data_IF_336877713651
#
_entry.id   IF_336877713651
#
_cell.length_a   1.000
_cell.length_b   1.000
_cell.length_c   1.000
_cell.angle_alpha   90.00
_cell.angle_beta   90.00
_cell.angle_gamma   90.00
#
_symmetry.space_group_name_H-M   'P 1'
#
loop_
_entity.id
_entity.type
_entity.pdbx_description
1 polymer ?
#
# COMPACT_ATOMS: atom_id res chain seq x y z
N UNK A 1 -31.83 -22.69 5.39
CA UNK A 1 -31.41 -23.06 4.05
C UNK A 1 -33.03 -22.97 3.14
N UNK A 2 -34.36 -23.55 3.97
CA UNK A 2 -35.30 -23.22 3.11
C UNK A 2 -35.80 -22.11 2.49
N UNK A 3 -35.43 -21.29 3.11
CA UNK A 3 -35.64 -19.49 3.05
C UNK A 3 -34.71 -19.31 1.18
N UNK A 4 -33.67 -19.70 1.42
CA UNK A 4 -32.98 -18.65 0.32
C UNK A 4 -32.72 -19.66 -0.83
N UNK A 5 -33.17 -21.22 -0.63
CA UNK A 5 -33.73 -21.90 -1.46
C UNK A 5 -35.07 -21.73 -2.32
N UNK A 6 -36.43 -21.31 -1.46
CA UNK A 6 -37.38 -20.70 -2.33
C UNK A 6 -37.03 -19.08 -2.80
N UNK A 7 -36.06 -18.24 -2.27
CA UNK A 7 -35.81 -17.22 -2.51
C UNK A 7 -34.84 -17.52 -4.34
N UNK A 8 -34.39 -18.17 -3.83
CA UNK A 8 -33.43 -18.80 -5.83
C UNK A 8 -34.92 -19.50 -6.78
N UNK A 9 -36.12 -20.23 -6.26
CA UNK A 9 -36.59 -20.19 -7.07
C UNK A 9 -37.81 -19.81 -7.52
N UNK A 10 -38.12 -18.18 -6.85
CA UNK A 10 -38.92 -17.09 -7.15
C UNK A 10 -37.89 -16.48 -8.50
N UNK A 11 -36.94 -16.01 -7.87
CA UNK A 11 -35.49 -15.65 -9.34
C UNK A 11 -35.46 -16.54 -10.22
N UNK A 12 -35.68 -17.58 -10.77
CA UNK A 12 -35.17 -18.34 -11.70
C UNK A 12 -36.63 -17.93 -12.56
N UNK A 13 -37.82 -18.05 -12.38
CA UNK A 13 -39.23 -17.42 -12.87
C UNK A 13 -38.80 -16.38 -13.33
N UNK A 14 -38.86 -15.17 -12.51
CA UNK A 14 -38.26 -13.85 -12.50
C UNK A 14 -37.22 -13.72 -14.01
N UNK A 15 -36.20 -14.98 -13.81
CA UNK A 15 -35.14 -14.71 -14.90
C UNK A 15 -35.50 -14.68 -16.59
N UNK A 16 -36.60 -16.11 -16.66
CA UNK A 16 -37.16 -16.35 -17.73
C UNK A 16 -38.20 -15.40 -18.62
N UNK A 17 -38.50 -14.19 -17.83
CA UNK A 17 -39.74 -13.39 -17.92
C UNK A 17 -38.96 -11.82 -18.79
N UNK A 18 -37.35 -12.21 -18.32
CA UNK A 18 -36.67 -10.82 -18.67
C UNK A 18 -35.78 -10.86 -19.74
N UNK A 19 -35.38 -10.25 -20.19
CA UNK A 19 -33.98 -10.17 -21.28
C UNK A 19 -32.49 -10.34 -20.26
N UNK A 20 -31.76 -11.68 -20.53
CA UNK A 20 -31.07 -12.15 -19.74
C UNK A 20 -29.92 -10.89 -19.10
N UNK A 21 -29.54 -9.43 -19.73
CA UNK A 21 -28.88 -8.82 -19.37
C UNK A 21 -29.37 -7.47 -18.48
N UNK A 22 -30.48 -7.34 -18.43
CA UNK A 22 -31.38 -6.88 -17.13
C UNK A 22 -31.53 -7.71 -16.22
N UNK A 23 -31.82 -9.26 -16.23
CA UNK A 23 -31.90 -9.88 -15.06
C UNK A 23 -30.49 -9.93 -14.18
N UNK A 24 -29.48 -10.15 -15.18
CA UNK A 24 -28.17 -10.13 -14.84
C UNK A 24 -27.90 -8.79 -13.83
N UNK A 25 -28.57 -7.50 -14.57
CA UNK A 25 -28.22 -6.06 -13.83
C UNK A 25 -28.94 -6.16 -12.53
N UNK A 26 -30.31 -6.62 -12.61
CA UNK A 26 -30.80 -6.55 -11.37
C UNK A 26 -30.21 -7.27 -9.74
N UNK A 27 -29.54 -8.37 -10.43
CA UNK A 27 -28.85 -9.77 -9.78
C UNK A 27 -28.20 -8.56 -8.88
N UNK A 28 -26.93 -8.42 -9.83
CA UNK A 28 -26.07 -7.76 -9.71
C UNK A 28 -26.33 -6.46 -8.63
N UNK A 29 -27.18 -5.29 -9.18
CA UNK A 29 -27.40 -4.32 -8.44
C UNK A 29 -28.09 -4.88 -6.55
N UNK A 30 -28.96 -5.86 -6.57
CA UNK A 30 -29.31 -6.26 -5.43
C UNK A 30 -28.27 -7.22 -4.47
N UNK A 31 -27.40 -7.89 -5.27
CA UNK A 31 -25.73 -8.07 -4.03
C UNK A 31 -25.25 -6.94 -3.81
N UNK A 32 -24.88 -6.16 -4.37
CA UNK A 32 -24.22 -4.81 -4.57
C UNK A 32 -25.18 -4.14 -2.88
N UNK A 33 -26.39 -4.10 -3.03
CA UNK A 33 -27.13 -3.37 -2.33
C UNK A 33 -27.12 -3.82 -0.79
N UNK A 34 -27.59 -5.07 -1.32
CA UNK A 34 -27.30 -6.51 0.34
C UNK A 34 -26.13 -5.76 1.16
N UNK A 35 -24.81 -6.47 0.48
CA UNK A 35 -23.34 -6.17 0.74
C UNK A 35 -23.13 -4.68 1.22
N UNK A 36 -23.27 -3.60 0.72
CA UNK A 36 -23.61 -2.46 1.29
C UNK A 36 -24.16 -2.02 2.19
N UNK A 37 -25.31 -2.65 2.53
CA UNK A 37 -26.30 -2.53 3.83
C UNK A 37 -25.89 -3.43 5.07
N UNK A 38 -24.80 -4.28 4.88
CA UNK A 38 -24.72 -5.68 5.82
C UNK A 38 -23.19 -5.48 6.01
N UNK A 39 -22.31 -5.37 4.94
CA UNK A 39 -20.90 -5.00 4.93
C UNK A 39 -20.34 -3.34 5.40
N UNK A 40 -21.01 -2.58 4.67
CA UNK A 40 -20.71 -1.01 4.55
C UNK A 40 -20.06 -0.92 3.47
N UNK A 41 -19.68 0.41 3.25
CA UNK A 41 -19.13 1.04 2.25
C UNK A 41 -17.51 1.12 2.81
N UNK A 42 -16.16 0.47 2.53
CA UNK A 42 -15.22 0.94 2.97
C UNK A 42 -14.90 1.98 1.66
N UNK A 43 -14.53 2.99 2.93
CA UNK A 43 -13.64 4.24 2.33
C UNK A 43 -12.43 3.75 1.77
N UNK A 44 -11.75 3.36 0.85
CA UNK A 44 -10.38 2.88 0.72
C UNK A 44 -9.51 3.72 1.46
N UNK A 45 -8.76 3.16 2.20
CA UNK A 45 -7.60 4.01 2.77
C UNK A 45 -6.70 5.21 1.82
N UNK A 46 -7.20 5.78 2.27
CA UNK A 46 -6.31 7.13 1.57
C UNK A 46 -5.30 7.32 2.31
N UNK A 47 -3.89 6.21 1.42
CA UNK A 47 -2.46 6.26 1.69
C UNK A 47 -2.25 7.61 2.60
N UNK A 48 -2.27 8.11 3.76
CA UNK A 48 -1.64 9.24 4.45
C UNK A 48 -0.58 9.66 3.60
N UNK A 49 -0.39 10.27 2.47
CA UNK A 49 0.60 10.94 2.22
C UNK A 49 1.66 11.83 2.27
N UNK A 50 0.62 12.12 4.26
CA UNK A 50 1.56 12.80 4.88
C UNK A 50 1.93 11.79 6.38
N UNK A 51 2.70 11.02 5.73
CA UNK A 51 3.76 10.35 6.44
C UNK A 51 4.92 10.79 5.99
N UNK A 52 5.68 11.75 6.67
CA UNK A 52 7.36 12.47 6.52
C UNK A 52 7.84 11.60 5.56
N UNK A 53 7.95 11.90 4.47
CA UNK A 53 8.94 11.39 3.21
C UNK A 53 10.29 12.19 3.13
N UNK A 54 10.77 12.93 4.34
CA UNK A 54 11.79 13.86 4.61
C UNK A 54 12.49 13.04 4.78
N UNK A 55 13.05 11.60 5.50
CA UNK A 55 14.17 10.63 4.80
C UNK A 55 14.47 10.53 3.32
N UNK A 56 13.64 10.73 2.38
CA UNK A 56 14.22 10.27 0.96
C UNK A 56 15.25 10.93 0.52
N UNK A 57 16.70 10.37 0.96
CA UNK A 57 17.58 11.60 0.23
C UNK A 57 17.80 11.76 -1.15
N UNK A 58 18.20 12.75 -1.74
CA UNK A 58 18.30 12.34 -3.17
C UNK A 58 19.09 11.01 -3.64
N UNK A 59 20.12 10.63 -2.80
CA UNK A 59 20.71 9.09 -2.82
C UNK A 59 19.76 8.23 -2.62
N UNK A 60 18.87 8.19 -2.11
CA UNK A 60 17.94 6.97 -1.70
C UNK A 60 17.07 7.10 -3.14
N UNK A 61 16.87 8.15 -3.54
CA UNK A 61 16.02 8.05 -4.88
C UNK A 61 16.58 7.87 -5.99
N UNK A 62 18.39 8.37 -6.23
CA UNK A 62 19.18 7.66 -7.28
C UNK A 62 19.39 6.06 -7.04
N UNK A 63 19.55 5.73 -5.79
CA UNK A 63 19.69 4.33 -5.98
C UNK A 63 18.61 3.33 -6.23
N UNK A 64 16.90 4.33 -5.37
CA UNK A 64 16.13 3.28 -6.13
C UNK A 64 15.47 3.29 -7.63
N UNK A 65 15.94 4.58 -8.30
CA UNK A 65 15.69 4.75 -9.66
C UNK A 65 16.98 3.91 -10.61
N UNK A 66 18.10 3.77 -10.01
CA UNK A 66 19.00 2.62 -10.16
C UNK A 66 18.50 1.06 -10.38
N UNK A 67 18.00 0.87 -8.63
CA UNK A 67 17.76 -0.53 -9.04
C UNK A 67 16.18 -0.67 -9.66
N UNK A 68 15.33 0.06 -10.23
CA UNK A 68 14.27 0.28 -10.82
C UNK A 68 14.35 -0.19 -12.46
N UNK A 69 15.83 0.25 -12.53
CA UNK A 69 16.33 0.43 -14.01
C UNK A 69 16.98 -0.94 -14.65
N UNK A 70 17.21 -1.43 -13.31
CA UNK A 70 18.02 -2.78 -13.74
C UNK A 70 17.27 -3.70 -13.70
N UNK A 71 16.08 -3.94 -12.86
CA UNK A 71 14.78 -4.72 -12.84
C UNK A 71 14.20 -4.80 -14.20
N UNK A 72 13.76 -3.39 -14.96
CA UNK A 72 13.69 -3.78 -15.95
C UNK A 72 14.15 -4.08 -17.11
N UNK A 73 15.44 -3.48 -17.09
CA UNK A 73 16.34 -4.31 -18.06
C UNK A 73 16.23 -6.51 -18.04
N UNK A 74 16.45 -6.09 -16.59
CA UNK A 74 16.54 -7.89 -16.16
C UNK A 74 15.07 -8.99 -16.89
N UNK A 75 13.48 -7.92 -16.72
CA UNK A 75 12.65 -8.68 -16.86
C UNK A 75 12.65 -8.45 -18.53
N UNK A 76 13.22 -7.65 -19.29
CA UNK A 76 13.35 -8.08 -20.74
C UNK A 76 14.27 -9.17 -21.37
N UNK A 77 15.52 -8.83 -20.65
CA UNK A 77 16.74 -9.94 -20.87
C UNK A 77 16.25 -11.10 -20.69
N UNK A 78 16.14 -11.15 -19.51
CA UNK A 78 16.39 -12.54 -18.56
C UNK A 78 17.78 -13.20 -18.67
N UNK A 79 18.12 -12.44 -18.59
CA UNK A 79 19.74 -12.90 -18.78
C UNK A 79 20.20 -12.93 -17.09
N UNK A 80 21.40 -13.95 -16.77
CA UNK A 80 21.68 -14.11 -15.63
C UNK A 80 22.97 -13.05 -15.14
N UNK A 81 23.33 -12.34 -16.11
CA UNK A 81 24.19 -11.18 -16.13
C UNK A 81 23.34 -9.93 -15.69
N UNK A 82 22.37 -10.29 -16.50
CA UNK A 82 21.31 -8.43 -16.26
C UNK A 82 20.60 -8.97 -14.40
N UNK A 83 20.05 -10.13 -14.26
CA UNK A 83 20.20 -10.24 -12.60
C UNK A 83 21.30 -10.32 -11.93
N UNK A 84 22.57 -10.49 -11.47
CA UNK A 84 23.40 -10.06 -10.84
C UNK A 84 23.72 -8.28 -10.97
N UNK A 85 23.45 -7.74 -12.03
CA UNK A 85 23.30 -6.33 -12.03
C UNK A 85 21.92 -5.64 -11.49
N UNK A 86 20.97 -6.53 -11.24
CA UNK A 86 19.75 -5.84 -10.74
C UNK A 86 19.98 -6.31 -9.24
N UNK A 87 20.66 -7.41 -8.68
CA UNK A 87 21.19 -8.05 -7.39
C UNK A 87 22.07 -6.98 -6.71
N UNK A 88 22.85 -6.32 -7.49
CA UNK A 88 23.84 -5.73 -6.74
C UNK A 88 23.05 -3.86 -6.83
N UNK A 89 22.27 -3.89 -7.55
CA UNK A 89 21.81 -2.00 -7.46
C UNK A 89 20.62 -2.52 -6.18
N UNK A 90 20.21 -3.93 -6.16
CA UNK A 90 19.07 -4.02 -5.01
C UNK A 90 19.20 -3.96 -3.91
N UNK A 91 20.44 -4.37 -3.12
CA UNK A 91 21.53 -4.64 -2.57
C UNK A 91 22.23 -2.97 -1.83
N UNK A 92 22.26 -2.45 -2.89
CA UNK A 92 22.92 -0.50 -3.17
C UNK A 92 21.48 0.66 -2.21
N UNK A 93 20.47 0.14 -2.84
CA UNK A 93 19.05 0.33 -2.58
C UNK A 93 18.80 0.73 -1.05
N UNK A 94 18.70 -0.96 -0.84
CA UNK A 94 18.68 -1.40 0.55
C UNK A 94 19.38 -0.68 1.45
N UNK A 95 20.67 -0.67 1.34
CA UNK A 95 21.81 0.59 2.14
C UNK A 95 21.47 1.41 2.13
N UNK A 96 21.31 2.53 1.00
CA UNK A 96 21.10 4.02 1.09
C UNK A 96 19.46 3.74 1.66
N UNK A 97 18.78 3.11 1.69
CA UNK A 97 17.65 3.11 2.75
C UNK A 97 17.71 2.98 4.21
N UNK A 98 18.34 2.12 4.67
CA UNK A 98 19.16 2.29 6.24
C UNK A 98 19.83 2.65 6.95
N UNK A 99 20.11 3.30 6.06
CA UNK A 99 21.81 4.45 6.25
C UNK A 99 20.51 5.55 6.58
N UNK A 100 19.40 6.13 5.50
CA UNK A 100 18.61 7.48 5.93
C UNK A 100 17.80 7.04 6.94
N UNK A 101 17.34 5.78 6.88
CA UNK A 101 16.72 5.61 8.29
C UNK A 101 16.99 5.55 9.94
N UNK A 102 18.61 5.39 9.41
CA UNK A 102 19.31 5.75 10.36
C UNK A 102 19.61 7.23 10.81
N UNK A 103 20.40 7.68 10.05
CA UNK A 103 20.40 9.18 10.17
C UNK A 103 19.22 10.44 10.63
N UNK A 104 17.93 9.63 9.96
CA UNK A 104 16.30 10.63 10.53
C UNK A 104 16.56 10.14 11.58
N UNK A 105 16.66 9.27 12.31
CA UNK A 105 16.34 8.69 13.78
C UNK A 105 17.85 9.35 15.22
N UNK A 106 19.00 9.70 14.28
CA UNK A 106 20.13 9.58 14.96
C UNK A 106 19.73 11.04 16.02
N UNK A 107 19.34 12.16 15.41
CA UNK A 107 19.35 12.96 16.04
C UNK A 107 18.01 13.03 17.43
N UNK A 108 17.25 12.43 17.17
CA UNK A 108 16.20 12.04 18.23
C UNK A 108 16.75 11.47 19.49
N UNK A 109 17.72 10.43 18.85
CA UNK A 109 18.53 9.43 19.56
C UNK A 109 19.88 10.12 20.26
N UNK A 110 20.33 10.81 19.48
CA UNK A 110 21.59 11.96 20.68
C UNK A 110 20.80 12.64 21.44
N UNK A 111 19.85 13.18 21.42
CA UNK A 111 19.33 14.30 22.40
C UNK A 111 18.78 13.58 23.36
N UNK A 112 18.26 12.19 23.32
CA UNK A 112 17.72 11.36 24.23
C UNK A 112 18.71 11.07 25.37
N UNK A 113 19.91 10.74 24.99
CA UNK A 113 21.10 10.42 25.39
C UNK A 113 21.32 11.21 26.21
N UNK A 114 21.56 12.69 25.55
CA UNK A 114 21.88 13.83 26.61
C UNK A 114 21.29 14.64 27.45
N UNK A 115 19.66 14.23 27.52
CA UNK A 115 18.82 14.44 28.43
C UNK A 115 19.07 14.22 29.52
N UNK A 116 18.83 14.88 30.59
CA UNK A 116 19.24 14.69 31.71
C UNK A 116 18.08 14.60 32.79
N UNK A 117 16.78 15.35 32.26
CA UNK A 117 15.24 15.59 32.78
C UNK A 117 14.79 15.29 31.96
N UNK A 118 13.21 14.69 32.43
CA UNK A 118 12.03 14.96 31.36
C UNK A 118 11.55 16.10 30.64
N UNK A 119 11.62 17.24 31.69
CA UNK A 119 11.44 18.81 30.85
C UNK A 119 12.00 19.27 29.48
N UNK A 120 13.44 18.79 29.71
CA UNK A 120 14.18 18.82 28.07
C UNK A 120 13.91 18.18 27.31
N UNK A 121 13.32 16.86 27.18
CA UNK A 121 12.78 16.06 26.32
C UNK A 121 11.34 16.37 25.34
N UNK A 122 10.85 17.59 26.54
CA UNK A 122 9.36 17.53 26.01
C UNK A 122 9.44 19.48 25.27
N UNK A 123 10.37 19.95 25.61
CA UNK A 123 10.69 21.40 24.97
C UNK A 123 10.75 22.02 23.60
N UNK A 124 11.81 20.66 23.22
CA UNK A 124 12.16 20.96 21.87
C UNK A 124 11.51 20.16 20.68
N UNK A 125 9.82 19.89 21.12
CA UNK A 125 9.11 19.51 20.07
C UNK A 125 8.25 21.07 19.70
N UNK A 126 8.66 22.06 20.43
CA UNK A 126 8.11 23.29 20.30
C UNK A 126 8.61 24.69 19.30
N UNK A 127 9.63 24.04 19.05
CA UNK A 127 10.25 25.13 17.78
C UNK A 127 9.89 25.15 16.59
N UNK A 128 8.54 25.31 16.08
CA UNK A 128 7.64 25.67 14.75
C UNK A 128 8.33 27.21 14.07
#
# INVERSE_FOLDING_TARGET
MKQVEEYLADFIDYCDTKDANSAWNDLRARILSIAKKTLGISKGSKLKTDKDTSWWSSEVKQALAEKKSSFKKWQESKADLDKTQYMIAKRAAKRAVAIAKASSKNALISRLQNAETDEEIQNGQTTF
#
